data_IF_813032879306
#
_entry.id   IF_813032879306
#
_cell.length_a   1.000
_cell.length_b   1.000
_cell.length_c   1.000
_cell.angle_alpha   90.00
_cell.angle_beta   90.00
_cell.angle_gamma   90.00
#
_symmetry.space_group_name_H-M   'P 1'
#
loop_
_entity.id
_entity.type
_entity.pdbx_description
1 polymer ?
#
# COMPACT_ATOMS: atom_id res chain seq x y z
N UNK A 1 -0.38 16.10 -16.45
CA UNK A 1 -0.05 14.72 -17.49
C UNK A 1 -0.11 13.50 -16.70
N UNK A 2 -0.97 12.53 -16.90
CA UNK A 2 -1.28 11.18 -15.97
C UNK A 2 -0.35 10.17 -16.28
N UNK A 3 0.70 9.79 -15.97
CA UNK A 3 1.65 8.61 -15.51
C UNK A 3 0.81 8.05 -15.54
N UNK A 4 0.71 7.19 -16.68
CA UNK A 4 0.31 5.67 -16.17
C UNK A 4 1.43 4.78 -15.82
N UNK A 5 1.25 4.98 -14.15
CA UNK A 5 2.05 3.99 -13.47
C UNK A 5 1.39 2.55 -13.01
N UNK A 6 2.21 1.92 -14.16
CA UNK A 6 2.06 0.64 -14.04
C UNK A 6 2.33 0.30 -12.35
N UNK A 7 1.14 -0.15 -11.90
CA UNK A 7 1.35 -0.92 -10.50
C UNK A 7 2.61 -2.24 -10.89
N UNK A 8 3.41 -1.95 -9.73
CA UNK A 8 4.61 -2.71 -9.29
C UNK A 8 4.30 -3.88 -9.04
N UNK A 9 3.46 -4.70 -9.63
CA UNK A 9 2.99 -6.02 -9.53
C UNK A 9 4.29 -7.17 -8.80
N UNK A 10 5.39 -6.90 -9.43
CA UNK A 10 6.00 -7.78 -8.73
C UNK A 10 6.83 -7.58 -7.53
N UNK A 11 6.62 -5.97 -7.22
CA UNK A 11 7.06 -5.70 -5.63
C UNK A 11 6.05 -6.31 -4.75
N UNK A 12 4.66 -6.30 -5.25
CA UNK A 12 3.14 -6.78 -4.39
C UNK A 12 3.60 -8.28 -4.28
N UNK A 13 3.75 -9.20 -5.11
CA UNK A 13 3.93 -10.00 -5.27
C UNK A 13 4.79 -11.14 -4.14
N UNK A 14 5.75 -10.49 -3.82
CA UNK A 14 6.65 -10.89 -2.71
C UNK A 14 6.27 -10.49 -1.34
N UNK A 15 5.32 -9.61 -1.03
CA UNK A 15 5.36 -8.39 0.07
C UNK A 15 4.63 -9.77 1.05
N UNK A 16 3.46 -10.46 0.67
CA UNK A 16 2.84 -11.75 1.51
C UNK A 16 4.25 -12.20 1.86
N UNK A 17 5.13 -13.29 1.46
CA UNK A 17 6.54 -13.60 1.51
C UNK A 17 7.23 -13.19 3.03
N UNK A 18 7.75 -11.96 2.39
CA UNK A 18 8.12 -11.05 3.32
C UNK A 18 7.49 -10.82 4.56
N UNK A 19 6.21 -10.53 4.87
CA UNK A 19 5.02 -10.74 5.78
C UNK A 19 5.23 -11.57 6.41
N UNK A 20 5.22 -13.26 5.86
CA UNK A 20 5.46 -14.25 6.94
C UNK A 20 6.85 -14.75 7.55
N UNK A 21 7.88 -14.02 6.57
CA UNK A 21 9.16 -14.10 6.97
C UNK A 21 9.74 -13.39 8.50
N UNK A 22 8.68 -12.22 8.42
CA UNK A 22 8.68 -11.41 9.18
C UNK A 22 8.33 -11.83 10.82
N UNK A 23 7.16 -12.81 10.55
CA UNK A 23 5.90 -13.75 11.66
C UNK A 23 6.91 -14.47 12.15
N UNK A 24 7.45 -15.13 11.15
CA UNK A 24 8.52 -16.61 11.56
C UNK A 24 9.64 -15.88 12.29
N UNK A 25 10.51 -15.07 12.05
CA UNK A 25 11.47 -14.58 12.79
C UNK A 25 11.12 -14.26 14.25
N UNK A 26 9.80 -13.07 14.13
CA UNK A 26 9.41 -12.63 15.60
C UNK A 26 9.18 -13.35 16.32
N UNK A 27 8.71 -14.94 16.10
CA UNK A 27 8.05 -15.88 16.88
C UNK A 27 8.59 -16.45 17.03
N UNK A 28 10.02 -16.87 17.02
CA UNK A 28 10.70 -17.78 16.97
C UNK A 28 11.08 -17.62 18.96
N UNK A 29 11.53 -17.97 19.64
CA UNK A 29 11.90 -18.12 20.74
C UNK A 29 13.01 -17.36 21.39
N UNK A 30 14.23 -17.57 20.34
CA UNK A 30 15.23 -16.82 19.96
C UNK A 30 15.13 -15.24 19.81
N UNK A 31 13.87 -14.56 19.56
CA UNK A 31 13.44 -13.20 18.66
C UNK A 31 14.74 -13.08 17.73
N UNK A 32 14.60 -11.64 18.06
CA UNK A 32 15.66 -10.29 17.80
C UNK A 32 17.23 -10.97 17.93
N UNK A 33 17.59 -11.80 18.76
CA UNK A 33 18.62 -11.58 20.02
C UNK A 33 19.99 -11.50 19.18
N UNK A 34 19.97 -12.47 18.03
CA UNK A 34 20.82 -12.98 17.47
C UNK A 34 21.41 -11.88 16.03
N UNK A 35 22.71 -11.73 15.73
CA UNK A 35 22.83 -11.05 14.54
C UNK A 35 21.95 -10.96 13.46
N UNK A 36 22.36 -12.57 13.13
CA UNK A 36 21.71 -12.86 11.61
C UNK A 36 20.37 -12.50 11.66
N UNK A 37 19.16 -13.00 13.05
CA UNK A 37 17.93 -12.43 13.18
C UNK A 37 17.49 -11.07 12.97
N UNK A 38 18.55 -9.97 13.31
CA UNK A 38 18.15 -8.55 12.88
C UNK A 38 18.85 -8.76 11.31
N UNK A 39 19.96 -9.19 10.98
CA UNK A 39 19.84 -8.91 9.05
C UNK A 39 18.72 -9.18 8.28
N UNK A 40 18.11 -10.73 8.70
CA UNK A 40 17.20 -11.09 8.48
C UNK A 40 15.70 -10.44 8.34
N UNK A 41 15.71 -9.35 9.56
CA UNK A 41 14.19 -8.65 9.79
C UNK A 41 14.59 -7.39 8.93
N UNK A 42 15.93 -6.71 8.75
CA UNK A 42 16.17 -5.33 8.39
C UNK A 42 16.30 -5.66 6.65
N UNK A 43 16.57 -7.05 6.26
CA UNK A 43 16.50 -7.10 4.85
C UNK A 43 14.57 -7.12 4.61
N UNK A 44 14.19 -7.81 5.55
CA UNK A 44 12.56 -8.12 5.06
C UNK A 44 11.59 -6.44 5.29
N UNK A 45 12.73 -5.66 6.51
CA UNK A 45 11.79 -4.05 6.51
C UNK A 45 11.46 -3.08 5.08
N UNK A 46 11.94 -3.77 3.70
CA UNK A 46 11.63 -3.18 2.71
C UNK A 46 10.11 -3.15 2.60
N UNK A 47 9.55 -3.63 3.52
CA UNK A 47 8.13 -3.10 3.39
C UNK A 47 7.67 -2.23 3.79
N UNK A 48 8.28 -1.14 4.51
CA UNK A 48 8.46 0.63 4.38
C UNK A 48 8.13 0.91 3.04
N UNK A 49 9.42 0.39 2.07
CA UNK A 49 9.68 0.78 0.93
C UNK A 49 8.30 0.98 -0.16
N UNK A 50 7.55 -0.26 0.11
CA UNK A 50 6.37 -0.95 -0.48
C UNK A 50 5.11 -0.14 -0.09
N UNK A 51 5.18 0.05 1.59
CA UNK A 51 3.65 1.25 1.69
C UNK A 51 4.30 2.61 1.37
N UNK A 52 5.65 2.74 1.38
CA UNK A 52 5.63 4.09 0.77
C UNK A 52 5.35 4.13 -0.56
N UNK A 53 5.76 3.57 -1.68
CA UNK A 53 5.60 3.31 -3.01
C UNK A 53 3.99 3.05 -3.01
N UNK A 54 3.26 2.43 -2.13
CA UNK A 54 1.77 2.60 -2.12
C UNK A 54 1.13 3.51 -1.91
N UNK A 55 1.61 4.42 -1.14
CA UNK A 55 0.92 6.51 -1.17
C UNK A 55 1.36 6.97 -1.98
N UNK A 56 2.33 6.83 -2.56
CA UNK A 56 2.50 7.26 -4.22
C UNK A 56 1.77 7.14 -5.10
N UNK A 57 0.74 6.19 -4.64
CA UNK A 57 -0.34 6.20 -5.87
C UNK A 57 -1.28 6.89 -5.72
N UNK A 58 -2.30 7.66 -6.66
CA UNK A 58 -2.99 7.99 -6.80
C UNK A 58 -4.13 8.07 -6.08
N UNK A 59 -4.68 8.56 -4.88
CA UNK A 59 -5.33 7.94 -4.05
C UNK A 59 -5.17 7.20 -3.20
N UNK A 60 -3.55 6.40 -3.23
CA UNK A 60 -2.74 5.61 -2.10
C UNK A 60 -2.82 5.87 -0.75
N UNK A 61 -3.04 7.27 -0.66
CA UNK A 61 -3.05 7.47 1.02
C UNK A 61 -4.36 7.72 1.48
N UNK A 62 -5.90 7.11 1.17
CA UNK A 62 -6.65 6.95 1.42
C UNK A 62 -7.21 5.47 1.59
N UNK A 63 -7.80 4.80 2.77
CA UNK A 63 -9.01 3.83 2.59
C UNK A 63 -9.57 3.71 1.54
N UNK A 64 -9.75 2.98 0.95
CA UNK A 64 -11.12 2.15 0.08
C UNK A 64 -12.38 2.36 0.27
N UNK A 65 -12.89 2.59 1.62
CA UNK A 65 -13.70 3.37 1.99
C UNK A 65 -13.95 4.58 1.67
N UNK A 66 -13.02 5.47 1.77
CA UNK A 66 -12.53 7.65 1.81
C UNK A 66 -12.75 7.57 -0.05
N UNK A 67 -11.47 6.24 -0.66
CA UNK A 67 -12.23 6.54 -2.06
C UNK A 67 -13.46 6.59 -2.87
N UNK A 68 -14.20 5.65 -2.29
CA UNK A 68 -15.41 5.35 -2.36
C UNK A 68 -16.34 6.72 -1.91
N UNK A 69 -16.30 7.28 -0.94
CA UNK A 69 -17.02 8.40 -0.74
C UNK A 69 -16.74 9.51 -1.59
N UNK A 70 -15.35 9.76 -1.81
CA UNK A 70 -14.82 10.80 -3.11
C UNK A 70 -15.21 10.96 -4.39
N UNK A 71 -15.47 9.21 -4.27
CA UNK A 71 -15.90 8.76 -6.12
C UNK A 71 -17.72 8.82 -6.26
N UNK A 72 -18.19 9.12 -4.70
CA UNK A 72 -19.59 8.95 -4.76
C UNK A 72 -19.60 11.05 -4.81
N UNK A 73 -19.02 11.86 -3.91
CA UNK A 73 -19.27 13.42 -3.96
C UNK A 73 -18.69 13.44 -5.39
N UNK A 74 -17.93 13.12 -6.37
CA UNK A 74 -17.64 13.49 -8.01
C UNK A 74 -18.86 13.24 -8.47
N UNK A 75 -19.47 12.19 -8.30
CA UNK A 75 -20.22 11.75 -8.98
C UNK A 75 -21.65 12.51 -9.01
N UNK A 76 -21.80 13.42 -7.68
CA UNK A 76 -23.12 14.04 -7.65
C UNK A 76 -22.60 15.67 -8.04
N UNK A 77 -21.56 15.89 -8.01
CA UNK A 77 -20.72 17.45 -8.57
C UNK A 77 -21.16 16.98 -10.05
N UNK A 78 -20.54 15.44 -10.66
CA UNK A 78 -20.83 16.17 -12.10
C UNK A 78 -22.17 15.81 -12.18
N UNK A 79 -23.43 15.03 -12.32
CA UNK A 79 -24.52 15.14 -12.26
C UNK A 79 -25.20 16.38 -12.13
N UNK A 80 -25.45 16.82 -10.89
CA UNK A 80 -25.68 18.78 -10.88
C UNK A 80 -25.34 19.01 -11.46
N UNK A 81 -23.98 19.26 -12.28
CA UNK A 81 -23.25 20.13 -13.30
C UNK A 81 -23.78 20.26 -14.67
N UNK A 82 -24.25 18.87 -14.88
CA UNK A 82 -25.24 18.33 -16.44
C UNK A 82 -26.42 18.49 -15.94
N UNK A 83 -27.59 18.60 -15.03
CA UNK A 83 -28.71 18.88 -15.01
C UNK A 83 -29.04 20.46 -14.61
N UNK A 84 -27.99 21.44 -14.60
CA UNK A 84 -28.04 22.67 -13.98
C UNK A 84 -27.04 23.37 -15.69
N UNK A 85 -27.30 22.80 -16.21
CA UNK A 85 -26.55 23.56 -17.82
C UNK A 85 -27.96 23.39 -18.74
N UNK A 86 -28.78 23.17 -18.38
CA UNK A 86 -30.38 24.02 -19.54
C UNK A 86 -30.28 25.26 -19.23
#
# INVERSE_FOLDING_TARGET
MSSSSVLPMSLYEGLLAKLVKILELTQKPEGTATPQAKQALLHASSIAQAKDLAAELAGGELRIDEQDEVIEMLTQLRDRKRTGSN
#
